data_IF_780024884970
#
_entry.id   IF_780024884970
#
_cell.length_a   1.000
_cell.length_b   1.000
_cell.length_c   1.000
_cell.angle_alpha   90.00
_cell.angle_beta   90.00
_cell.angle_gamma   90.00
#
_symmetry.space_group_name_H-M   'P 1'
#
loop_
_entity.id
_entity.type
_entity.pdbx_description
1 polymer ?
#
# COMPACT_ATOMS: atom_id res chain seq x y z
N UNK A 1 19.98 15.52 56.54
CA UNK A 1 18.71 14.98 57.31
C UNK A 1 18.56 13.39 56.32
N UNK A 2 19.16 12.22 56.91
CA UNK A 2 18.60 10.90 55.92
C UNK A 2 17.90 10.01 56.93
N UNK A 3 16.67 9.35 56.39
CA UNK A 3 16.26 8.22 56.86
C UNK A 3 16.45 6.97 56.08
N UNK A 4 17.53 6.25 57.34
CA UNK A 4 17.60 4.60 56.58
C UNK A 4 16.24 4.21 57.44
N UNK A 5 15.74 3.01 56.28
CA UNK A 5 14.90 1.62 56.86
C UNK A 5 15.47 0.74 56.48
N UNK A 6 16.88 0.16 57.33
CA UNK A 6 16.89 -1.28 57.11
C UNK A 6 16.08 -2.27 58.19
N UNK A 7 15.73 -3.24 57.59
CA UNK A 7 15.79 -4.92 58.50
C UNK A 7 14.32 -5.75 58.21
N UNK A 8 14.71 -6.48 58.08
CA UNK A 8 15.65 -7.96 58.00
C UNK A 8 14.92 -9.25 57.22
N UNK A 9 16.13 -10.22 57.07
CA UNK A 9 16.59 -11.30 56.17
C UNK A 9 15.89 -11.87 57.01
N UNK A 10 15.04 -13.66 56.74
CA UNK A 10 15.16 -15.21 57.43
C UNK A 10 14.32 -15.92 56.72
N UNK A 11 15.16 -16.18 55.61
CA UNK A 11 15.65 -17.74 55.24
C UNK A 11 14.80 -19.29 55.65
N UNK A 12 14.63 -19.67 55.01
CA UNK A 12 14.64 -21.51 54.96
C UNK A 12 13.69 -22.44 55.59
N UNK A 13 13.06 -22.83 54.77
CA UNK A 13 12.80 -24.51 55.03
C UNK A 13 11.79 -24.72 54.00
N UNK A 14 11.98 -26.00 52.78
CA UNK A 14 11.40 -26.87 52.48
C UNK A 14 10.72 -28.09 53.47
N UNK A 15 9.40 -28.48 53.19
CA UNK A 15 8.61 -29.56 54.12
C UNK A 15 8.09 -30.21 52.68
N UNK A 16 8.41 -31.22 52.27
CA UNK A 16 8.00 -32.34 51.41
C UNK A 16 7.11 -33.29 52.41
N UNK A 17 6.26 -34.01 52.16
CA UNK A 17 6.02 -35.54 51.90
C UNK A 17 4.07 -35.42 52.08
N UNK A 18 3.58 -35.76 50.93
CA UNK A 18 2.99 -37.40 51.02
C UNK A 18 1.91 -37.64 52.24
N UNK A 19 0.76 -38.01 51.28
CA UNK A 19 -0.16 -38.28 50.32
C UNK A 19 -1.52 -39.28 50.64
N UNK A 20 -1.94 -40.01 49.30
CA UNK A 20 -3.07 -40.85 49.19
C UNK A 20 -4.17 -40.85 49.32
N UNK A 21 -5.24 -40.67 48.22
CA UNK A 21 -5.46 -42.34 47.33
C UNK A 21 -6.25 -42.30 45.80
N UNK A 22 -5.51 -43.03 45.04
CA UNK A 22 -6.13 -43.82 44.06
C UNK A 22 -7.69 -43.26 43.82
N UNK A 23 -7.72 -43.46 42.38
CA UNK A 23 -8.93 -44.08 41.51
C UNK A 23 -8.39 -44.05 40.33
N UNK A 24 -7.77 -45.21 39.41
CA UNK A 24 -7.30 -45.67 38.16
C UNK A 24 -8.46 -46.36 37.73
N UNK A 25 -8.58 -46.00 36.62
CA UNK A 25 -9.62 -46.92 35.49
C UNK A 25 -9.52 -46.08 34.27
N UNK A 26 -9.05 -46.24 33.16
CA UNK A 26 -8.98 -47.01 32.38
C UNK A 26 -9.75 -47.19 31.13
N UNK A 27 -10.04 -46.42 30.61
CA UNK A 27 -11.27 -46.62 29.11
C UNK A 27 -10.79 -45.24 27.93
N UNK A 28 -10.65 -45.84 26.97
CA UNK A 28 -9.90 -46.98 26.19
C UNK A 28 -9.43 -46.27 24.69
N UNK A 29 -8.66 -46.28 24.32
CA UNK A 29 -7.76 -46.32 22.78
C UNK A 29 -8.18 -47.32 21.76
N UNK A 30 -9.79 -46.88 21.53
CA UNK A 30 -10.21 -47.90 20.10
C UNK A 30 -11.50 -46.60 19.45
N UNK A 31 -10.60 -45.68 18.54
CA UNK A 31 -11.59 -44.84 17.78
C UNK A 31 -10.62 -43.98 16.75
N UNK A 32 -9.48 -44.30 16.89
CA UNK A 32 -8.79 -44.15 15.63
C UNK A 32 -8.42 -45.04 14.70
N UNK A 33 -8.66 -46.23 14.31
CA UNK A 33 -9.12 -46.60 13.34
C UNK A 33 -10.06 -47.14 12.67
N UNK A 34 -10.78 -46.31 11.70
CA UNK A 34 -11.63 -46.85 10.60
C UNK A 34 -12.83 -45.54 10.23
N UNK A 35 -11.49 -44.62 9.44
CA UNK A 35 -12.09 -43.43 8.14
C UNK A 35 -10.93 -42.73 7.45
N UNK A 36 -10.30 -43.57 7.00
CA UNK A 36 -9.00 -43.55 6.09
C UNK A 36 -10.14 -42.96 5.09
N UNK A 37 -9.36 -41.33 4.68
CA UNK A 37 -9.53 -40.67 3.95
C UNK A 37 -9.05 -39.16 3.65
N UNK A 38 -7.72 -39.25 5.17
CA UNK A 38 -6.96 -38.12 4.67
C UNK A 38 -5.77 -38.54 3.57
N UNK A 39 -5.90 -37.70 2.13
CA UNK A 39 -4.62 -37.99 1.83
C UNK A 39 -4.01 -36.65 1.87
N UNK A 40 -2.54 -36.77 2.20
CA UNK A 40 -1.62 -35.47 2.47
C UNK A 40 -2.27 -34.31 1.55
N UNK A 41 -2.78 -33.10 2.39
CA UNK A 41 -3.17 -32.15 1.65
C UNK A 41 -2.02 -31.49 1.83
N UNK A 42 -1.26 -31.70 0.03
CA UNK A 42 -0.38 -30.72 -0.24
C UNK A 42 -1.46 -30.24 -0.95
N UNK A 43 -0.96 -28.76 -0.92
CA UNK A 43 -2.11 -27.98 -1.86
C UNK A 43 -1.25 -28.40 -2.83
N UNK A 44 -2.01 -29.34 -4.05
CA UNK A 44 -1.90 -29.42 -5.68
C UNK A 44 -1.27 -27.73 -6.00
N UNK A 45 0.11 -28.06 -6.28
CA UNK A 45 0.22 -26.84 -6.75
C UNK A 45 -0.78 -26.37 -7.85
N UNK A 46 -1.50 -25.48 -8.12
CA UNK A 46 -2.76 -25.49 -9.02
C UNK A 46 -1.72 -25.31 -10.34
N UNK A 47 -2.59 -26.11 -10.71
CA UNK A 47 -2.26 -26.26 -12.90
C UNK A 47 -1.87 -24.92 -12.61
N UNK A 48 -0.69 -24.13 -13.11
CA UNK A 48 -0.28 -22.84 -14.05
C UNK A 48 -1.23 -23.18 -15.16
N UNK A 49 -2.79 -22.98 -15.45
CA UNK A 49 -3.57 -23.05 -16.65
C UNK A 49 -1.87 -21.83 -17.56
N UNK A 50 -1.74 -22.46 -18.20
CA UNK A 50 -0.59 -22.18 -19.13
C UNK A 50 -1.81 -22.02 -20.19
N UNK A 51 -3.08 -21.08 -20.12
CA UNK A 51 -3.26 -19.85 -20.74
C UNK A 51 -1.93 -20.30 -22.04
N UNK A 52 -2.44 -20.58 -23.44
CA UNK A 52 -1.12 -20.08 -24.20
C UNK A 52 -1.38 -18.77 -24.80
N UNK A 53 -0.94 -17.54 -24.17
CA UNK A 53 -1.20 -16.25 -23.72
C UNK A 53 -0.37 -16.19 -25.35
N UNK A 54 -1.24 -16.13 -26.42
CA UNK A 54 -0.60 -15.21 -27.36
C UNK A 54 0.35 -13.90 -27.25
N UNK A 55 1.68 -14.25 -27.54
CA UNK A 55 2.72 -13.50 -27.10
C UNK A 55 2.56 -11.65 -27.78
N UNK A 56 1.92 -11.41 -26.47
CA UNK A 56 1.34 -9.59 -26.38
C UNK A 56 2.73 -8.99 -26.73
N UNK A 57 2.59 -7.78 -27.79
CA UNK A 57 4.34 -7.71 -27.74
C UNK A 57 4.38 -6.84 -27.17
N UNK A 58 5.90 -6.41 -27.12
CA UNK A 58 6.62 -5.66 -25.79
C UNK A 58 6.57 -4.31 -26.26
N UNK A 59 5.20 -3.43 -26.08
CA UNK A 59 5.03 -2.52 -26.72
C UNK A 59 4.69 -0.92 -25.39
N UNK A 60 5.17 -0.29 -25.48
CA UNK A 60 4.95 1.21 -24.51
C UNK A 60 3.69 1.24 -24.21
N UNK A 61 2.31 1.14 -25.16
CA UNK A 61 1.05 1.29 -25.51
C UNK A 61 0.69 0.09 -24.33
N UNK A 62 1.05 -1.61 -24.89
CA UNK A 62 0.37 -2.42 -24.27
C UNK A 62 1.00 -2.41 -22.76
N UNK A 63 2.13 -1.77 -22.28
CA UNK A 63 2.75 -2.24 -20.60
C UNK A 63 2.38 -0.88 -19.82
N UNK A 64 1.53 0.49 -20.75
CA UNK A 64 1.09 1.17 -19.86
C UNK A 64 -0.94 1.49 -20.05
N UNK A 65 -1.44 0.16 -20.92
CA UNK A 65 -2.43 -0.22 -20.17
C UNK A 65 -2.63 -1.55 -19.79
N UNK A 66 -1.62 -2.46 -19.20
CA UNK A 66 -1.19 -3.80 -18.35
C UNK A 66 -1.71 -3.72 -17.18
N UNK A 67 -0.77 -1.75 -16.91
CA UNK A 67 -0.90 -1.15 -15.37
C UNK A 67 -2.62 -0.34 -15.10
N UNK A 68 -3.27 -0.54 -15.90
CA UNK A 68 -4.64 0.19 -15.47
C UNK A 68 -5.71 -0.30 -14.81
N UNK A 69 -5.67 -1.79 -14.51
CA UNK A 69 -6.47 -2.71 -13.99
C UNK A 69 -6.13 -4.31 -13.67
N UNK A 70 -6.58 -3.94 -12.06
CA UNK A 70 -5.86 -5.48 -12.15
C UNK A 70 -5.51 -5.65 -10.39
N UNK A 71 -4.87 -6.68 -9.74
CA UNK A 71 -4.39 -6.64 -8.58
C UNK A 71 -2.91 -7.35 -8.33
N UNK A 72 -2.10 -6.60 -7.97
CA UNK A 72 -0.75 -7.46 -7.66
C UNK A 72 -0.39 -7.15 -5.81
N UNK A 73 0.39 -8.36 -6.05
CA UNK A 73 1.01 -8.46 -4.55
C UNK A 73 2.27 -8.16 -4.77
N UNK A 74 3.06 -7.31 -3.73
CA UNK A 74 4.68 -6.96 -3.99
C UNK A 74 5.21 -7.33 -2.68
N UNK A 75 6.54 -7.60 -2.94
CA UNK A 75 6.98 -7.97 -0.94
C UNK A 75 8.24 -6.08 -1.21
N UNK A 76 7.56 -5.32 -0.26
CA UNK A 76 8.36 -4.66 -0.15
C UNK A 76 9.49 -4.18 0.61
N UNK A 77 10.69 -3.63 0.28
CA UNK A 77 11.88 -3.70 1.11
C UNK A 77 12.47 -2.83 1.13
N UNK A 78 13.21 -1.65 2.26
CA UNK A 78 13.36 -0.49 2.50
C UNK A 78 14.73 -0.27 1.71
N UNK A 79 15.02 0.57 1.45
CA UNK A 79 16.26 1.11 0.47
C UNK A 79 16.99 2.12 1.34
N UNK A 80 16.42 2.61 2.70
CA UNK A 80 16.82 4.00 3.18
C UNK A 80 18.09 3.13 4.33
N UNK A 81 19.59 3.77 3.89
CA UNK A 81 20.65 3.88 4.77
C UNK A 81 20.48 3.75 5.87
N UNK A 82 20.46 2.58 7.01
CA UNK A 82 20.51 2.24 7.87
C UNK A 82 19.26 1.53 8.77
N UNK A 83 18.09 1.86 8.37
CA UNK A 83 16.84 1.54 8.04
C UNK A 83 16.82 -0.25 7.68
N UNK A 84 16.94 -1.10 8.67
CA UNK A 84 16.77 -2.59 8.63
C UNK A 84 15.44 -2.77 8.73
N UNK A 85 14.58 -3.07 8.00
CA UNK A 85 13.18 -3.57 8.41
C UNK A 85 12.99 -4.75 7.68
N UNK A 86 11.48 -5.58 7.91
CA UNK A 86 11.49 -6.54 7.81
C UNK A 86 10.91 -6.72 6.15
N UNK A 87 10.96 -7.54 5.07
CA UNK A 87 10.30 -7.81 3.68
C UNK A 87 8.93 -7.65 4.24
N UNK A 88 7.84 -7.13 3.88
CA UNK A 88 6.81 -6.65 3.96
C UNK A 88 5.86 -7.11 2.91
N UNK A 89 4.43 -7.48 2.75
CA UNK A 89 3.71 -7.96 1.75
C UNK A 89 3.10 -6.50 1.68
N UNK A 90 2.91 -5.78 -0.02
CA UNK A 90 2.08 -4.43 -0.29
C UNK A 90 0.71 -4.89 -1.21
N UNK A 91 0.01 -4.38 -1.05
CA UNK A 91 -1.23 -4.85 -2.07
C UNK A 91 -1.44 -3.61 -2.67
N UNK A 92 -1.67 -3.84 -4.35
CA UNK A 92 -1.97 -2.92 -5.03
C UNK A 92 -3.28 -3.67 -5.72
N UNK A 93 -4.70 -2.34 -5.40
CA UNK A 93 -5.86 -3.03 -6.68
C UNK A 93 -6.45 -1.60 -7.48
N UNK A 94 -6.55 -1.95 -8.34
CA UNK A 94 -7.16 -1.20 -10.04
C UNK A 94 -8.29 -1.61 -10.10
N UNK A 95 -9.36 -1.17 -10.14
CA UNK A 95 -10.73 -1.38 -10.25
C UNK A 95 -11.63 -0.45 -10.69
N UNK A 96 -12.52 -0.48 -11.23
CA UNK A 96 -13.92 0.52 -11.92
C UNK A 96 -12.79 2.51 -11.24
N UNK A 97 -13.72 2.79 -10.54
CA UNK A 97 -13.20 4.15 -10.26
C UNK A 97 -12.07 4.59 -8.78
N UNK A 98 -11.49 3.42 -8.64
CA UNK A 98 -10.73 3.67 -7.12
C UNK A 98 -9.27 2.63 -7.46
N UNK A 99 -8.49 3.48 -6.85
CA UNK A 99 -7.02 2.64 -7.04
C UNK A 99 -6.71 2.43 -5.60
N UNK A 100 -6.53 1.48 -5.01
CA UNK A 100 -5.55 0.88 -3.44
C UNK A 100 -4.73 0.54 -3.58
N UNK A 101 -3.55 1.11 -2.56
CA UNK A 101 -2.40 0.52 -2.92
C UNK A 101 -1.72 0.49 -1.05
N UNK A 102 -1.71 -0.48 -0.52
CA UNK A 102 -2.03 -0.90 0.96
C UNK A 102 -0.74 -2.10 1.68
N UNK A 103 0.05 -1.08 2.71
CA UNK A 103 0.63 -2.49 3.37
C UNK A 103 -0.19 -3.48 4.63
N UNK A 104 0.29 -4.54 4.08
CA UNK A 104 -0.43 -5.68 5.17
C UNK A 104 -0.34 -5.51 6.46
N UNK A 105 0.85 -4.45 6.66
CA UNK A 105 1.02 -4.05 8.48
C UNK A 105 -0.44 -2.87 8.89
N UNK A 106 -1.00 -2.34 7.90
CA UNK A 106 -2.06 -1.34 7.80
C UNK A 106 -3.28 -1.62 8.82
N UNK A 107 -3.89 -2.87 8.76
CA UNK A 107 -5.05 -3.60 9.25
C UNK A 107 -5.67 -2.97 8.30
N UNK A 108 -7.03 -2.28 9.34
CA UNK A 108 -8.34 -1.74 8.83
C UNK A 108 -7.98 -0.24 7.71
N UNK A 109 -7.96 -0.32 6.34
CA UNK A 109 -7.68 0.62 5.95
C UNK A 109 -8.93 1.97 5.80
N UNK A 110 -8.92 2.47 5.77
CA UNK A 110 -9.93 3.71 6.00
C UNK A 110 -10.70 4.09 4.44
N UNK A 111 -11.60 2.47 4.29
CA UNK A 111 -11.63 2.12 2.54
C UNK A 111 -13.24 3.09 2.20
N UNK A 112 -13.62 3.76 3.39
CA UNK A 112 -14.51 4.81 3.27
C UNK A 112 -14.60 6.33 3.14
N UNK A 113 -13.28 6.94 3.02
CA UNK A 113 -13.06 8.27 3.60
C UNK A 113 -12.80 9.87 2.59
N UNK A 114 -14.01 9.68 1.57
CA UNK A 114 -14.16 10.42 0.07
C UNK A 114 -15.49 11.28 1.06
N UNK A 115 -16.35 10.03 1.09
CA UNK A 115 -18.13 10.98 2.05
C UNK A 115 -17.75 12.11 2.10
N UNK A 116 -18.06 12.96 1.52
CA UNK A 116 -19.16 14.41 1.40
C UNK A 116 -20.27 13.56 1.73
N UNK A 117 -20.98 12.80 2.94
CA UNK A 117 -22.17 12.68 2.35
C UNK A 117 -22.72 12.93 4.42
N UNK A 118 -23.71 13.66 4.47
CA UNK A 118 -24.57 13.69 6.02
C UNK A 118 -24.04 14.38 7.51
N UNK A 119 -24.38 15.28 7.09
CA UNK A 119 -24.90 15.89 8.67
C UNK A 119 -24.60 16.74 9.40
N UNK A 120 -24.29 17.65 9.62
CA UNK A 120 -25.12 18.99 11.06
C UNK A 120 -26.15 17.68 10.92
N UNK A 121 -26.41 17.52 12.09
CA UNK A 121 -27.28 16.50 13.26
C UNK A 121 -26.76 15.11 13.81
N UNK A 122 -26.35 15.46 14.88
CA UNK A 122 -26.33 14.50 16.21
C UNK A 122 -25.19 15.02 17.17
N UNK A 123 -25.42 15.31 18.53
CA UNK A 123 -24.56 15.21 19.63
C UNK A 123 -24.26 13.94 20.30
N UNK A 124 -23.67 13.02 18.90
CA UNK A 124 -23.51 11.42 19.59
C UNK A 124 -22.79 11.52 21.02
N UNK A 125 -22.63 10.62 22.12
CA UNK A 125 -21.79 10.61 23.19
C UNK A 125 -20.57 10.25 23.10
N UNK A 126 -19.92 10.97 24.19
CA UNK A 126 -18.35 11.07 24.37
C UNK A 126 -17.82 9.95 24.69
N UNK A 127 -18.23 8.83 24.53
CA UNK A 127 -17.53 7.56 25.07
C UNK A 127 -17.09 7.02 23.61
N UNK A 128 -18.19 6.66 22.79
CA UNK A 128 -18.14 6.66 21.33
C UNK A 128 -16.54 7.19 20.67
N UNK A 129 -17.11 8.32 21.08
CA UNK A 129 -15.63 9.50 19.68
C UNK A 129 -14.47 9.56 20.71
N UNK A 130 -14.02 9.05 22.07
CA UNK A 130 -13.05 8.14 22.72
C UNK A 130 -12.31 7.14 22.20
N UNK A 131 -13.04 5.86 21.78
CA UNK A 131 -12.64 4.51 21.91
C UNK A 131 -12.62 5.09 19.81
N UNK A 132 -12.70 5.57 19.18
CA UNK A 132 -12.89 5.87 17.38
C UNK A 132 -11.55 6.73 17.38
N UNK A 133 -11.07 7.63 18.67
CA UNK A 133 -10.05 8.37 18.94
C UNK A 133 -9.05 7.79 19.09
N UNK A 134 -8.92 6.27 19.90
CA UNK A 134 -7.66 5.67 20.65
C UNK A 134 -7.66 4.91 19.64
N UNK A 135 -8.27 4.52 18.55
CA UNK A 135 -7.79 3.66 17.84
C UNK A 135 -7.39 4.13 16.04
N UNK A 136 -7.56 5.44 16.01
CA UNK A 136 -6.81 6.31 15.16
C UNK A 136 -5.29 6.44 15.54
N UNK A 137 -4.70 6.02 16.34
CA UNK A 137 -3.32 7.02 16.59
C UNK A 137 -2.00 6.02 16.14
N UNK A 138 -2.35 5.33 15.32
CA UNK A 138 -1.13 4.39 14.46
C UNK A 138 -0.61 5.11 13.35
N UNK A 139 -1.30 5.74 12.74
CA UNK A 139 -0.89 6.79 11.02
C UNK A 139 -1.49 8.16 11.30
N UNK A 140 -0.79 8.75 10.55
CA UNK A 140 -1.21 10.09 9.54
C UNK A 140 -1.58 10.22 7.89
N UNK A 141 -2.63 10.49 8.05
CA UNK A 141 -3.22 10.97 6.93
C UNK A 141 -3.41 11.79 6.56
N UNK A 142 -3.41 12.25 5.16
CA UNK A 142 -3.23 13.65 4.34
C UNK A 142 -4.23 13.62 3.10
N UNK A 143 -5.06 14.26 2.86
CA UNK A 143 -5.97 13.96 1.80
C UNK A 143 -5.87 15.14 0.64
N UNK A 144 -5.70 14.84 -0.77
CA UNK A 144 -5.20 15.57 -1.60
C UNK A 144 -5.91 16.06 -2.86
N UNK A 145 -6.93 16.78 -2.97
CA UNK A 145 -7.32 17.24 -4.06
C UNK A 145 -6.94 17.77 -5.36
N UNK A 146 -7.31 16.86 -6.25
CA UNK A 146 -6.36 17.45 -7.82
C UNK A 146 -7.66 18.57 -8.45
N UNK A 147 -7.18 19.37 -8.69
CA UNK A 147 -8.08 20.37 -9.45
C UNK A 147 -8.71 20.32 -10.80
N UNK A 148 -7.46 19.84 -11.46
CA UNK A 148 -7.90 19.21 -13.03
C UNK A 148 -6.80 18.00 -12.79
N UNK A 149 -8.63 16.70 -13.02
CA UNK A 149 -8.17 15.08 -12.73
C UNK A 149 -6.50 14.93 -13.56
N UNK A 150 -5.45 14.24 -13.58
CA UNK A 150 -4.53 13.97 -13.43
C UNK A 150 -4.39 12.32 -14.05
N UNK A 151 -3.70 12.15 -15.13
CA UNK A 151 -3.56 10.88 -15.76
C UNK A 151 -2.46 10.50 -15.43
N UNK A 152 -2.11 9.31 -14.50
CA UNK A 152 -0.71 8.93 -13.84
C UNK A 152 -0.23 8.38 -15.38
N UNK A 153 -0.30 8.24 -16.35
CA UNK A 153 0.08 7.49 -17.58
C UNK A 153 -0.18 7.62 -18.85
N UNK A 154 -0.61 9.03 -19.27
CA UNK A 154 -1.16 10.18 -20.28
C UNK A 154 -0.69 8.92 -21.45
N UNK A 155 -1.54 8.64 -22.90
CA UNK A 155 -1.27 8.13 -23.97
C UNK A 155 -0.10 9.09 -24.53
N UNK A 156 -0.06 10.42 -24.13
CA UNK A 156 0.80 11.39 -24.58
C UNK A 156 2.40 10.95 -24.36
N UNK A 157 2.63 10.29 -23.39
CA UNK A 157 4.38 9.93 -23.09
C UNK A 157 4.44 8.80 -24.05
N UNK A 158 3.40 8.34 -24.76
CA UNK A 158 3.76 7.27 -25.81
C UNK A 158 4.50 7.75 -26.90
N UNK A 159 3.87 9.38 -27.47
CA UNK A 159 4.37 9.75 -28.94
C UNK A 159 5.52 11.03 -28.52
N UNK A 160 5.87 11.23 -27.01
CA UNK A 160 6.90 12.02 -26.41
C UNK A 160 8.04 12.03 -25.88
N UNK A 161 7.74 10.60 -26.00
CA UNK A 161 8.61 10.18 -24.51
C UNK A 161 8.63 10.85 -23.40
N UNK A 162 8.44 11.70 -22.87
CA UNK A 162 7.95 13.02 -21.74
C UNK A 162 7.31 13.67 -21.85
N UNK A 163 6.39 13.73 -20.30
CA UNK A 163 5.20 14.58 -20.35
C UNK A 163 5.69 15.55 -18.69
N UNK A 164 5.05 16.44 -19.23
CA UNK A 164 4.85 17.49 -17.80
C UNK A 164 3.81 17.74 -17.92
N UNK A 165 3.01 17.67 -16.51
CA UNK A 165 1.64 18.25 -16.16
C UNK A 165 2.01 19.20 -14.59
N UNK A 166 0.96 20.11 -14.79
CA UNK A 166 0.68 21.02 -13.93
C UNK A 166 -0.61 21.43 -13.47
N UNK A 167 -0.97 21.52 -11.98
CA UNK A 167 -2.16 21.33 -11.89
C UNK A 167 -2.13 21.89 -10.20
N UNK A 168 -3.12 22.77 -10.22
CA UNK A 168 -3.77 22.96 -8.46
C UNK A 168 -3.61 21.53 -7.71
N UNK A 169 -3.74 21.95 -6.33
CA UNK A 169 -3.88 21.11 -5.62
C UNK A 169 -4.44 21.77 -4.14
N UNK A 170 -5.20 20.80 -3.83
CA UNK A 170 -6.19 21.11 -2.00
C UNK A 170 -6.05 20.31 -0.98
N UNK A 171 -4.87 20.48 0.22
CA UNK A 171 -5.22 19.66 1.05
C UNK A 171 -5.68 19.82 1.92
N UNK A 172 -6.21 18.69 2.71
CA UNK A 172 -7.23 18.26 4.03
C UNK A 172 -6.63 17.41 4.84
N UNK A 173 -6.85 17.25 6.27
CA UNK A 173 -7.13 16.06 6.74
C UNK A 173 -8.10 15.12 6.39
N UNK A 174 -7.63 13.50 6.74
CA UNK A 174 -8.50 12.35 6.03
C UNK A 174 -10.40 12.80 5.85
N UNK A 175 -10.10 13.47 7.15
CA UNK A 175 -11.62 14.02 7.41
C UNK A 175 -11.46 15.38 7.89
N UNK A 176 -11.88 16.64 7.27
CA UNK A 176 -12.22 18.10 7.61
C UNK A 176 -11.76 19.06 6.25
N UNK A 177 -12.19 20.23 6.86
CA UNK A 177 -12.07 21.10 5.91
C UNK A 177 -10.89 21.30 5.37
N UNK A 178 -10.54 22.04 3.93
CA UNK A 178 -9.11 22.32 3.17
C UNK A 178 -8.56 23.33 4.07
N UNK A 179 -7.05 23.07 4.12
CA UNK A 179 -6.41 23.71 5.13
C UNK A 179 -5.07 24.22 4.65
N UNK A 180 -5.19 24.10 3.43
CA UNK A 180 -3.75 24.41 2.27
C UNK A 180 -4.03 24.32 0.69
N UNK A 181 -3.23 25.00 0.19
CA UNK A 181 -3.52 25.30 -1.10
C UNK A 181 -1.77 25.14 -1.88
N UNK A 182 -1.88 24.56 -2.93
CA UNK A 182 -0.56 23.93 -3.37
C UNK A 182 -0.61 24.00 -4.78
N UNK A 183 0.26 23.25 -5.62
CA UNK A 183 0.92 23.04 -6.84
C UNK A 183 1.42 21.87 -7.06
N UNK A 184 1.01 20.68 -7.52
CA UNK A 184 1.44 19.32 -7.97
C UNK A 184 1.97 19.62 -9.22
N UNK A 185 3.47 19.39 -9.32
CA UNK A 185 4.16 19.29 -11.00
C UNK A 185 4.34 17.65 -11.22
N UNK A 186 3.81 17.09 -12.08
CA UNK A 186 4.34 15.69 -12.57
C UNK A 186 5.33 15.97 -13.69
N UNK A 187 6.68 15.28 -13.36
CA UNK A 187 6.99 15.35 -14.72
C UNK A 187 7.39 13.36 -14.67
N UNK A 188 7.05 12.96 -16.29
CA UNK A 188 7.03 11.38 -16.24
C UNK A 188 8.26 11.35 -18.02
N UNK A 189 8.84 9.92 -17.77
CA UNK A 189 9.77 10.32 -18.84
C UNK A 189 9.77 8.33 -19.09
N UNK A 190 9.63 8.21 -20.61
CA UNK A 190 10.10 6.47 -20.68
C UNK A 190 11.82 6.60 -20.91
N UNK A 191 12.77 5.57 -20.17
CA UNK A 191 13.55 5.61 -19.85
C UNK A 191 14.20 4.73 -20.63
N UNK A 192 13.25 3.32 -21.25
CA UNK A 192 13.94 2.46 -21.96
C UNK A 192 13.18 0.90 -21.36
N UNK A 193 13.65 -0.37 -22.11
CA UNK A 193 13.49 -1.21 -21.45
C UNK A 193 14.56 -1.82 -20.84
N UNK A 194 14.09 -2.53 -19.81
CA UNK A 194 15.18 -3.25 -18.85
C UNK A 194 14.94 -5.06 -18.45
N UNK A 195 15.24 -5.48 -18.52
CA UNK A 195 14.68 -6.80 -17.61
C UNK A 195 14.76 -6.98 -16.40
N UNK A 196 13.90 -7.76 -15.54
CA UNK A 196 13.52 -7.66 -14.54
C UNK A 196 13.48 -9.05 -13.55
N UNK A 197 13.88 -9.49 -12.89
CA UNK A 197 14.15 -10.53 -11.59
C UNK A 197 13.04 -10.29 -10.51
N UNK A 198 12.24 -11.12 -9.89
CA UNK A 198 11.49 -10.82 -9.64
C UNK A 198 11.09 -12.39 -8.57
N UNK A 199 10.29 -12.03 -7.64
CA UNK A 199 10.28 -13.56 -6.57
C UNK A 199 9.01 -14.08 -7.62
N UNK A 200 8.01 -13.17 -8.52
CA UNK A 200 7.18 -13.35 -9.28
C UNK A 200 7.51 -14.78 -10.64
N UNK A 201 8.99 -14.44 -10.83
CA UNK A 201 10.02 -14.64 -11.75
C UNK A 201 10.71 -13.72 -12.76
N UNK A 202 11.22 -14.25 -13.90
CA UNK A 202 11.57 -13.19 -14.61
C UNK A 202 10.61 -12.68 -15.61
N UNK A 203 10.99 -11.51 -16.42
CA UNK A 203 10.19 -10.48 -17.19
C UNK A 203 11.08 -9.79 -18.34
N UNK A 204 11.12 -10.39 -19.58
CA UNK A 204 12.18 -9.43 -20.25
C UNK A 204 11.61 -8.34 -20.64
N UNK A 205 12.35 -7.39 -21.49
CA UNK A 205 12.36 -6.06 -21.89
C UNK A 205 10.71 -5.24 -21.07
N UNK A 206 10.90 -5.16 -20.05
CA UNK A 206 9.76 -4.20 -19.33
C UNK A 206 10.34 -2.86 -19.62
N UNK A 207 9.39 -1.82 -19.61
CA UNK A 207 9.47 -0.90 -20.17
C UNK A 207 9.88 -0.20 -18.71
N UNK A 208 10.86 0.37 -18.56
CA UNK A 208 11.48 1.56 -17.63
C UNK A 208 10.71 2.64 -17.62
N UNK A 209 9.78 3.25 -16.70
CA UNK A 209 9.13 4.56 -16.58
C UNK A 209 9.74 5.67 -14.92
N UNK A 210 9.96 6.54 -15.61
CA UNK A 210 10.37 7.81 -13.99
C UNK A 210 9.19 8.64 -14.18
N UNK A 211 8.54 8.61 -12.91
CA UNK A 211 7.97 9.62 -12.64
C UNK A 211 8.07 10.95 -11.41
N UNK A 212 8.42 11.75 -11.63
CA UNK A 212 8.84 12.98 -10.53
C UNK A 212 7.24 13.59 -10.33
N UNK A 213 6.60 13.63 -9.18
CA UNK A 213 6.03 14.44 -8.43
C UNK A 213 6.64 15.62 -7.02
N UNK A 214 6.09 16.13 -7.27
CA UNK A 214 6.89 17.77 -6.57
C UNK A 214 5.29 18.13 -6.31
N UNK A 215 5.03 18.66 -4.80
CA UNK A 215 4.50 19.49 -4.23
C UNK A 215 4.65 20.23 -3.14
N UNK A 216 4.36 21.60 -4.28
CA UNK A 216 4.59 22.40 -3.26
C UNK A 216 3.60 23.23 -1.99
N UNK A 217 3.41 23.34 -1.03
CA UNK A 217 2.30 24.40 -0.89
C UNK A 217 3.14 25.74 -0.25
N UNK A 218 2.52 27.11 -0.09
CA UNK A 218 3.48 28.36 0.33
C UNK A 218 3.58 28.16 1.63
N UNK A 219 2.91 27.72 2.33
CA UNK A 219 3.24 27.86 4.46
C UNK A 219 3.21 26.58 4.87
N UNK A 220 3.33 25.40 4.08
CA UNK A 220 3.20 23.76 4.46
C UNK A 220 4.44 22.96 4.16
N UNK A 221 4.36 21.94 3.98
CA UNK A 221 5.73 20.65 3.87
C UNK A 221 5.67 20.78 2.10
N UNK A 222 6.83 20.87 1.71
CA UNK A 222 7.34 20.67 0.50
C UNK A 222 7.73 19.21 0.72
N UNK A 223 7.22 18.29 -0.97
CA UNK A 223 7.79 17.18 -1.01
C UNK A 223 7.76 16.86 -2.01
N UNK A 224 9.01 15.72 -2.41
CA UNK A 224 9.43 15.81 -3.80
C UNK A 224 9.12 13.75 -4.05
N UNK A 225 8.12 13.39 -4.48
CA UNK A 225 8.11 11.91 -4.86
C UNK A 225 8.88 11.72 -5.96
N UNK A 226 10.14 10.66 -6.38
CA UNK A 226 10.13 9.94 -7.61
C UNK A 226 10.11 8.17 -6.99
N UNK A 227 9.17 8.09 -8.43
CA UNK A 227 9.32 6.73 -8.78
C UNK A 227 9.73 6.38 -9.49
N UNK A 228 10.23 4.92 -10.07
CA UNK A 228 10.66 4.25 -11.26
C UNK A 228 9.66 2.62 -11.43
N UNK A 229 9.16 2.81 -12.07
CA UNK A 229 8.21 1.51 -12.54
C UNK A 229 8.85 0.73 -13.32
N UNK A 230 8.44 -0.74 -13.68
CA UNK A 230 8.85 -1.23 -14.66
C UNK A 230 7.90 -1.83 -14.93
N UNK A 231 7.37 -1.84 -16.20
CA UNK A 231 6.02 -2.47 -16.42
C UNK A 231 6.01 -3.39 -17.75
N UNK A 232 5.54 -4.34 -17.51
CA UNK A 232 5.38 -5.68 -18.64
C UNK A 232 4.00 -5.91 -19.64
N UNK A 233 3.99 -6.34 -20.71
CA UNK A 233 2.37 -6.18 -21.12
C UNK A 233 1.57 -7.10 -20.09
N UNK A 234 2.38 -8.39 -19.89
CA UNK A 234 1.54 -9.63 -19.22
C UNK A 234 1.21 -9.50 -17.89
N UNK A 235 1.80 -8.44 -17.22
CA UNK A 235 1.85 -8.43 -15.83
C UNK A 235 1.45 -7.29 -15.08
N UNK A 236 1.65 -6.13 -16.09
CA UNK A 236 1.09 -4.61 -15.40
C UNK A 236 2.89 -4.37 -14.53
N UNK A 237 2.89 -3.70 -13.29
CA UNK A 237 3.89 -3.58 -12.74
C UNK A 237 4.64 -4.87 -11.91
N UNK A 238 5.87 -4.77 -12.74
CA UNK A 238 7.01 -6.00 -12.07
C UNK A 238 7.44 -5.20 -10.90
N UNK A 239 8.43 -4.17 -10.98
CA UNK A 239 9.01 -3.26 -10.05
C UNK A 239 8.51 -2.28 -9.75
N UNK A 240 8.72 -1.81 -8.34
CA UNK A 240 8.95 0.10 -8.75
C UNK A 240 9.51 0.36 -7.69
N UNK A 241 10.53 1.42 -7.45
CA UNK A 241 11.50 1.80 -6.55
C UNK A 241 11.23 3.33 -6.41
N UNK A 242 10.35 3.63 -4.96
CA UNK A 242 9.92 5.10 -4.78
C UNK A 242 11.08 5.76 -3.65
N UNK A 243 11.07 6.68 -4.14
CA UNK A 243 11.68 7.65 -3.41
C UNK A 243 10.80 8.72 -2.87
N UNK A 244 10.73 9.14 -1.89
CA UNK A 244 10.18 10.42 -1.08
C UNK A 244 10.84 11.11 0.07
N UNK A 245 11.37 12.36 -0.85
CA UNK A 245 12.03 13.37 0.05
C UNK A 245 11.33 14.86 0.47
N UNK A 246 11.68 15.55 1.63
CA UNK A 246 11.00 16.57 1.47
C UNK A 246 11.60 17.31 2.78
N UNK A 247 10.57 18.75 3.14
CA UNK A 247 11.19 19.32 4.44
C UNK A 247 9.44 19.51 4.88
N UNK A 248 9.17 19.29 6.35
CA UNK A 248 8.11 19.81 6.90
C UNK A 248 8.21 20.77 7.99
N UNK A 249 8.34 22.12 7.64
CA UNK A 249 8.62 23.21 8.40
C UNK A 249 10.57 23.16 8.52
N UNK A 250 11.26 22.63 9.53
CA UNK A 250 12.89 22.89 9.24
C UNK A 250 13.00 21.30 9.18
N UNK A 251 12.11 20.53 9.47
CA UNK A 251 12.56 19.04 9.57
C UNK A 251 12.93 18.33 8.05
N UNK A 252 14.39 17.73 7.43
CA UNK A 252 14.21 17.27 6.38
C UNK A 252 13.56 15.58 6.75
N UNK A 253 13.45 15.34 5.97
CA UNK A 253 12.89 13.97 5.71
C UNK A 253 13.65 12.98 4.15
N UNK A 254 12.96 11.60 4.52
CA UNK A 254 14.05 11.10 3.36
C UNK A 254 13.41 9.31 3.63
N UNK A 255 13.28 8.77 2.84
CA UNK A 255 12.55 7.33 2.63
C UNK A 255 12.86 6.66 1.31
N UNK A 256 13.36 5.43 0.95
CA UNK A 256 13.20 5.12 -0.50
C UNK A 256 12.71 3.78 -0.04
N UNK A 257 12.33 2.95 -0.87
CA UNK A 257 11.57 1.52 -0.83
C UNK A 257 11.48 0.99 -2.59
N UNK A 258 11.17 -0.37 -2.45
CA UNK A 258 11.55 -1.16 -3.21
C UNK A 258 10.32 -2.05 -3.32
N UNK A 259 9.60 -2.17 -4.43
CA UNK A 259 8.40 -3.30 -4.44
C UNK A 259 8.62 -4.60 -5.34
N UNK A 260 8.84 -5.53 -4.87
CA UNK A 260 9.10 -6.89 -6.37
C UNK A 260 8.09 -7.71 -6.73
N UNK A 261 7.41 -7.71 -7.64
CA UNK A 261 6.17 -8.91 -7.91
C UNK A 261 6.29 -10.14 -7.29
N UNK A 262 4.97 -10.47 -6.31
CA UNK A 262 5.33 -11.77 -5.51
C UNK A 262 4.10 -12.51 -6.93
N UNK A 263 2.53 -11.79 -7.00
CA UNK A 263 1.74 -12.40 -7.45
C UNK A 263 1.05 -11.05 -8.30
N UNK A 264 0.22 -11.78 -9.44
CA UNK A 264 -0.80 -10.87 -9.84
C UNK A 264 -2.05 -11.59 -10.47
N UNK A 265 -3.17 -10.32 -10.94
CA UNK A 265 -4.46 -11.36 -11.59
C UNK A 265 -4.88 -9.80 -12.13
N UNK A 266 -4.60 -9.74 -13.64
CA UNK A 266 -5.03 -8.93 -14.29
C UNK A 266 -6.85 -8.83 -14.49
N UNK A 267 -7.51 -7.50 -14.53
CA UNK A 267 -8.50 -7.81 -15.01
C UNK A 267 -8.93 -7.64 -16.13
N UNK A 268 -9.68 -8.36 -16.77
CA UNK A 268 -10.36 -8.92 -18.24
C UNK A 268 -11.09 -7.03 -18.81
N UNK A 269 -10.18 -6.65 -20.01
CA UNK A 269 -10.88 -5.45 -20.28
C UNK A 269 -12.01 -5.65 -20.90
N UNK A 270 -12.74 -6.67 -20.78
CA UNK A 270 -14.23 -6.62 -20.72
C UNK A 270 -14.99 -6.34 -19.47
N UNK A 271 -14.52 -6.64 -18.40
CA UNK A 271 -15.41 -6.44 -17.33
C UNK A 271 -15.11 -4.84 -17.01
N UNK A 272 -14.60 -4.17 -17.83
CA UNK A 272 -13.98 -2.35 -17.04
C UNK A 272 -15.24 -1.87 -17.87
N UNK A 273 -16.50 -1.55 -17.81
CA UNK A 273 -16.89 -0.73 -18.41
C UNK A 273 -17.39 0.81 -19.03
N UNK A 274 -15.68 1.20 -18.64
CA UNK A 274 -15.38 2.57 -18.58
C UNK A 274 -13.60 2.52 -19.35
N UNK A 275 -13.25 2.11 -20.75
CA UNK A 275 -12.17 2.33 -21.27
C UNK A 275 -11.71 3.79 -21.32
N UNK A 276 -12.37 4.70 -20.69
CA UNK A 276 -11.90 6.27 -20.88
C UNK A 276 -10.81 6.30 -19.82
N UNK A 277 -9.58 6.74 -20.25
CA UNK A 277 -8.41 6.76 -19.19
C UNK A 277 -8.79 7.38 -17.81
N UNK A 278 -8.25 6.73 -16.64
CA UNK A 278 -8.74 6.89 -15.58
C UNK A 278 -7.97 8.36 -14.58
N UNK A 279 -8.41 9.15 -14.56
CA UNK A 279 -7.72 10.59 -13.97
C UNK A 279 -7.88 10.39 -12.50
N UNK A 280 -6.63 10.93 -11.86
CA UNK A 280 -6.41 11.24 -10.33
C UNK A 280 -7.07 12.27 -9.89
N UNK A 281 -8.82 11.76 -8.94
CA UNK A 281 -9.17 13.41 -8.88
C UNK A 281 -8.91 13.55 -7.10
N UNK A 282 -8.97 12.81 -6.04
CA UNK A 282 -8.36 12.63 -5.39
C UNK A 282 -7.95 11.72 -4.46
N UNK A 283 -6.69 11.84 -3.40
CA UNK A 283 -5.60 10.94 -3.19
C UNK A 283 -5.48 11.49 -1.89
N UNK A 284 -5.89 10.43 -1.02
CA UNK A 284 -5.79 9.78 0.66
C UNK A 284 -4.27 9.02 0.72
N UNK A 285 -3.29 9.58 1.32
CA UNK A 285 -2.25 9.40 1.28
C UNK A 285 -1.86 9.28 2.92
N UNK A 286 -2.01 7.90 3.25
CA UNK A 286 -1.49 7.40 4.69
C UNK A 286 -0.30 7.09 4.61
N UNK A 287 0.64 7.65 6.06
CA UNK A 287 1.88 7.44 6.64
C UNK A 287 1.78 6.41 8.08
N UNK A 288 2.56 5.34 8.27
CA UNK A 288 2.76 4.94 9.19
C UNK A 288 4.31 5.52 10.29
N UNK A 289 4.96 6.04 9.42
CA UNK A 289 5.86 7.17 9.99
C UNK A 289 5.94 8.28 8.98
N UNK A 290 5.95 9.05 9.43
CA UNK A 290 6.06 11.13 9.08
C UNK A 290 7.86 11.03 8.91
N UNK A 291 8.41 11.15 10.03
CA UNK A 291 9.58 11.77 10.06
C UNK A 291 10.57 11.01 10.96
N UNK A 292 12.02 10.59 10.68
CA UNK A 292 12.32 11.34 9.64
C UNK A 292 12.40 10.44 8.37
N UNK A 293 12.04 9.27 8.54
CA UNK A 293 12.05 8.14 7.51
C UNK A 293 10.54 7.98 7.06
N UNK A 294 9.82 8.72 6.07
CA UNK A 294 8.80 8.45 5.52
C UNK A 294 8.19 7.37 5.59
N UNK A 295 6.78 6.30 5.76
CA UNK A 295 6.76 5.16 5.11
C UNK A 295 5.34 5.43 5.29
N UNK A 296 4.95 5.01 3.86
CA UNK A 296 3.65 4.91 3.09
C UNK A 296 3.01 3.41 3.48
N UNK A 297 2.07 3.83 4.40
CA UNK A 297 1.81 2.50 4.61
C UNK A 297 0.50 1.52 3.71
N UNK A 298 -0.44 3.50 3.11
CA UNK A 298 -1.19 3.34 2.24
C UNK A 298 -1.47 4.43 1.15
N UNK A 299 -2.14 4.33 0.14
CA UNK A 299 -2.83 5.23 -1.01
C UNK A 299 -4.09 5.05 -1.07
N UNK A 300 -4.90 5.53 -1.43
CA UNK A 300 -6.54 5.42 -1.85
C UNK A 300 -6.40 6.48 -2.65
N UNK A 301 -7.04 5.93 -3.99
CA UNK A 301 -7.10 7.04 -5.13
C UNK A 301 -8.76 7.09 -5.59
N UNK A 302 -9.14 8.14 -5.97
CA UNK A 302 -10.47 7.97 -6.09
C UNK A 302 -10.40 8.79 -8.12
N UNK A 303 -10.62 7.94 -9.02
CA UNK A 303 -10.37 8.16 -10.51
C UNK A 303 -11.92 8.48 -11.04
N UNK A 304 -11.62 9.56 -12.15
CA UNK A 304 -12.89 9.82 -12.73
C UNK A 304 -12.45 9.64 -14.11
N UNK A 305 -13.55 9.38 -14.31
CA UNK A 305 -13.74 8.93 -16.54
C UNK A 305 -12.59 9.96 -17.16
N UNK A 306 -11.91 9.99 -17.80
CA UNK A 306 -11.59 11.42 -18.70
C UNK A 306 -12.77 11.89 -20.07
N UNK A 307 -13.69 13.38 -18.83
CA UNK A 307 -14.27 13.35 -20.13
C UNK A 307 -13.72 13.80 -21.87
N UNK A 308 -13.48 13.36 -22.94
CA UNK A 308 -13.37 14.15 -23.75
C UNK A 308 -13.48 15.35 -23.76
N UNK A 309 -12.09 16.32 -23.88
CA UNK A 309 -12.34 17.93 -23.77
C UNK A 309 -13.49 17.91 -25.53
N UNK A 310 -14.59 19.69 -25.13
CA UNK A 310 -15.29 19.58 -26.27
C UNK A 310 -15.03 20.03 -27.22
#
# INVERSE_FOLDING_TARGET
MPLRFGLDQVSVRSVLMRGRNCVCVWFGAALLALCGCLGPWRPTAGQVVSHEQAEVPVTPAACLEAIRAGRWVYERRSLTPGVEEPAADYFRTIGGARLLDVSAELGEFPHGAFVEEAAQSQPADSQAAGEVRERRRKWVGVRIEVDEPLDPFSGKLIETGSVVTRTAVRCAWPIGPIWGRGTLTRVAEIEGFEDVDCPAGRFEGCLRLRIDLTVRFPLTPIFDWTTYHWLHPRAGEVRRVERLTGWFVLLWFGSAHEYLLKSYELMPHEAVDDTSPVQWSKVLLVLDRTIPHPRIAGLSVEMVASHPAP
#
